data_IF_954155772464
#
_entry.id   IF_954155772464
#
_cell.length_a   1.000
_cell.length_b   1.000
_cell.length_c   1.000
_cell.angle_alpha   90.00
_cell.angle_beta   90.00
_cell.angle_gamma   90.00
#
_symmetry.space_group_name_H-M   'P 1'
#
loop_
_entity.id
_entity.type
_entity.pdbx_description
1 polymer ?
#
# COMPACT_ATOMS: atom_id res chain seq x y z
N UNK A 1 3.91 -0.79 8.54
CA UNK A 1 2.71 -1.11 8.37
C UNK A 1 2.95 -1.09 6.14
N UNK A 2 3.84 -0.35 5.72
CA UNK A 2 3.85 -0.24 4.54
C UNK A 2 4.95 -1.54 4.06
N UNK A 3 4.96 -2.00 4.77
CA UNK A 3 6.55 -3.28 5.01
C UNK A 3 5.58 -4.54 4.02
N UNK A 4 4.09 -4.88 4.66
CA UNK A 4 3.55 -5.82 5.05
C UNK A 4 3.38 -5.72 3.42
N UNK A 5 2.51 -4.37 3.24
CA UNK A 5 1.82 -4.45 1.90
C UNK A 5 2.60 -4.44 0.52
N UNK A 6 4.05 -3.98 0.91
CA UNK A 6 4.76 -4.08 0.03
C UNK A 6 5.37 -5.77 -0.35
N UNK A 7 5.29 -6.54 1.22
CA UNK A 7 5.70 -8.12 1.07
C UNK A 7 4.37 -8.66 -0.43
N UNK A 8 3.26 -8.41 0.10
CA UNK A 8 2.21 -9.04 -0.33
C UNK A 8 2.41 -8.91 -2.19
N UNK A 9 2.64 -7.05 -2.67
CA UNK A 9 2.87 -7.05 -4.25
C UNK A 9 4.18 -7.47 -4.44
N UNK A 10 4.90 -7.64 -3.79
CA UNK A 10 6.73 -7.96 -4.13
C UNK A 10 7.45 -9.37 -4.51
N UNK A 11 6.74 -9.75 -2.50
CA UNK A 11 7.21 -11.01 -2.85
C UNK A 11 6.11 -12.17 -2.94
N UNK A 12 6.84 -13.23 -3.52
CA UNK A 12 5.72 -14.34 -4.07
C UNK A 12 4.73 -14.29 -4.93
N UNK A 13 5.60 -14.02 -6.09
CA UNK A 13 4.79 -13.74 -7.11
C UNK A 13 3.53 -12.99 -7.62
N UNK A 14 3.76 -11.89 -6.64
CA UNK A 14 2.25 -10.55 -6.42
C UNK A 14 1.15 -11.38 -6.44
N UNK A 15 0.81 -11.45 -5.13
CA UNK A 15 -0.42 -12.18 -3.91
C UNK A 15 -1.58 -11.54 -4.85
N UNK A 16 -1.37 -9.56 -5.27
CA UNK A 16 -2.42 -8.65 -5.05
C UNK A 16 -1.91 -8.33 -6.96
N UNK A 17 -3.45 -8.62 -7.50
CA UNK A 17 -3.45 -7.72 -8.90
C UNK A 17 -4.10 -6.39 -8.02
N UNK A 18 -4.39 -5.36 -8.91
CA UNK A 18 -4.61 -4.15 -8.94
C UNK A 18 -5.56 -3.63 -10.25
N UNK A 19 -6.87 -3.40 -10.66
CA UNK A 19 -7.37 -3.37 -11.30
C UNK A 19 -6.78 -1.85 -11.86
N UNK A 20 -6.56 -1.46 -12.91
CA UNK A 20 -6.01 -0.36 -13.79
C UNK A 20 -7.27 0.83 -13.61
N UNK A 21 -8.67 0.12 -13.48
CA UNK A 21 -9.69 1.59 -12.86
C UNK A 21 -9.32 2.47 -11.64
N UNK A 22 -8.78 1.95 -11.25
CA UNK A 22 -8.13 2.45 -9.35
C UNK A 22 -7.05 3.45 -9.44
N UNK A 23 -7.64 4.52 -10.47
CA UNK A 23 -6.46 5.17 -10.27
C UNK A 23 -5.97 5.38 -9.46
N UNK A 24 -7.16 6.84 -8.53
CA UNK A 24 -6.39 7.18 -7.25
C UNK A 24 -5.68 6.15 -6.55
N UNK A 25 -5.50 5.00 -6.33
CA UNK A 25 -4.86 3.85 -5.57
C UNK A 25 -3.57 3.62 -6.50
N UNK A 26 -3.45 3.71 -7.63
CA UNK A 26 -2.42 3.22 -8.43
C UNK A 26 -1.36 4.57 -7.91
N UNK A 27 -1.89 5.85 -8.43
CA UNK A 27 -1.65 7.21 -7.92
C UNK A 27 -0.83 7.46 -6.60
N UNK A 28 -1.69 6.41 -5.31
CA UNK A 28 -1.17 6.80 -4.18
C UNK A 28 -0.05 5.73 -3.99
N UNK A 29 -0.36 4.72 -4.60
CA UNK A 29 1.17 3.46 -4.79
C UNK A 29 2.36 4.37 -5.12
N UNK A 30 2.30 4.93 -6.27
CA UNK A 30 3.38 5.75 -6.69
C UNK A 30 4.00 6.64 -6.00
N UNK A 31 3.21 7.59 -5.37
CA UNK A 31 3.88 8.60 -4.64
C UNK A 31 4.15 8.73 -3.08
N UNK A 32 3.51 6.92 -2.93
CA UNK A 32 3.78 6.31 -1.20
C UNK A 32 4.66 6.95 -1.18
N UNK A 33 5.37 7.59 0.05
CA UNK A 33 6.67 8.38 0.51
C UNK A 33 6.80 7.19 1.93
N UNK A 34 7.94 6.86 2.55
CA UNK A 34 7.86 6.33 4.14
C UNK A 34 8.87 7.65 4.82
N UNK A 35 7.77 7.78 5.99
CA UNK A 35 9.05 8.48 7.42
C UNK A 35 9.42 7.83 7.91
N UNK A 36 10.10 6.43 7.83
CA UNK A 36 10.72 6.03 8.68
C UNK A 36 10.02 4.51 9.86
N UNK A 37 10.46 3.75 9.79
CA UNK A 37 10.20 2.61 10.55
C UNK A 37 8.91 1.80 10.00
N UNK A 38 8.15 2.03 8.48
CA UNK A 38 7.04 1.57 8.12
C UNK A 38 6.13 2.21 8.10
N UNK A 39 6.49 4.03 8.59
CA UNK A 39 5.20 4.71 8.88
C UNK A 39 4.71 5.28 7.96
N UNK A 40 4.07 5.81 7.23
CA UNK A 40 3.93 6.76 5.97
C UNK A 40 3.51 8.13 6.19
N UNK A 41 4.05 8.67 5.11
CA UNK A 41 4.36 10.13 5.15
C UNK A 41 2.96 10.81 4.31
N UNK A 42 1.56 11.23 5.34
CA UNK A 42 0.26 11.36 4.86
C UNK A 42 0.54 12.61 4.60
N UNK A 43 1.53 13.27 4.53
CA UNK A 43 1.76 14.81 4.15
C UNK A 43 2.24 14.79 2.51
N UNK A 44 3.50 14.05 2.24
CA UNK A 44 3.71 13.85 1.23
C UNK A 44 3.30 12.61 0.16
N UNK A 45 2.33 11.93 0.88
CA UNK A 45 2.02 10.65 -0.28
C UNK A 45 0.27 11.40 -0.86
N UNK A 46 0.00 11.35 -2.13
CA UNK A 46 -0.92 11.92 -2.78
C UNK A 46 -2.25 10.72 -2.53
N UNK A 47 -3.56 10.85 -2.45
CA UNK A 47 -4.62 10.11 -1.46
C UNK A 47 -4.21 9.32 -0.56
N UNK A 48 -3.88 9.72 0.39
CA UNK A 48 -3.21 8.53 1.81
C UNK A 48 -4.06 8.04 2.15
N UNK A 49 -5.49 8.50 2.03
CA UNK A 49 -6.78 7.86 2.98
C UNK A 49 -6.77 6.38 2.36
N UNK A 50 -7.00 6.46 0.73
CA UNK A 50 -6.69 5.60 0.00
C UNK A 50 -6.42 4.23 0.33
N UNK A 51 -4.71 5.11 0.43
CA UNK A 51 -4.08 3.86 0.82
C UNK A 51 -3.82 3.22 1.94
N UNK A 52 -4.24 3.92 3.03
CA UNK A 52 -4.56 3.50 4.47
C UNK A 52 -5.66 2.52 4.10
N UNK A 53 -6.61 2.73 3.84
CA UNK A 53 -7.54 1.55 3.43
C UNK A 53 -7.26 0.46 2.42
N UNK A 54 -6.32 -0.05 1.72
CA UNK A 54 -6.24 -0.52 1.20
C UNK A 54 -5.17 -1.87 2.41
N UNK A 55 -3.91 -0.78 3.23
CA UNK A 55 -3.54 -1.45 4.09
C UNK A 55 -4.20 -1.96 5.01
N UNK A 56 -4.83 -1.48 5.38
CA UNK A 56 -5.83 -2.65 7.04
C UNK A 56 -6.87 -3.40 6.18
N UNK A 57 -6.63 -3.40 4.45
CA UNK A 57 -7.54 -4.64 4.35
C UNK A 57 -6.65 -5.52 3.49
N UNK A 58 -5.15 -5.46 3.26
CA UNK A 58 -4.00 -6.33 3.48
C UNK A 58 -3.39 -7.03 4.86
N UNK A 59 -3.52 -6.43 5.79
CA UNK A 59 -3.08 -6.55 7.13
C UNK A 59 -3.89 -7.88 7.28
N UNK A 60 -5.43 -8.55 7.00
CA UNK A 60 -5.45 -9.36 7.19
C UNK A 60 -5.16 -11.06 7.08
N UNK A 61 -4.40 -10.66 5.57
CA UNK A 61 -3.70 -11.63 5.15
C UNK A 61 -2.23 -11.54 5.08
N UNK A 62 -1.87 -11.14 5.90
CA UNK A 62 -0.11 -10.98 6.35
C UNK A 62 0.01 -11.99 7.70
N UNK A 63 -1.02 -12.34 8.53
CA UNK A 63 -0.37 -12.63 9.69
C UNK A 63 -1.02 -13.72 9.56
N UNK A 64 -1.08 -15.02 8.50
CA UNK A 64 -0.95 -16.34 8.83
C UNK A 64 0.24 -16.97 8.37
#
# INVERSE_FOLDING_TARGET
MLAYAKKLMEYGSGVVAINPRFTKLITSLRTAVEKGEGTLDKEATSHDDVLDAFRMSLQYWVSN
#
